data_IF_018373982214
#
_entry.id   IF_018373982214
#
_cell.length_a   1.000
_cell.length_b   1.000
_cell.length_c   1.000
_cell.angle_alpha   90.00
_cell.angle_beta   90.00
_cell.angle_gamma   90.00
#
_symmetry.space_group_name_H-M   'P 1'
#
loop_
_entity.id
_entity.type
_entity.pdbx_description
1 polymer ?
#
# COMPACT_ATOMS: atom_id res chain seq x y z
N UNK A 1 22.97 12.09 6.14
CA UNK A 1 23.35 13.17 7.87
C UNK A 1 22.16 13.87 8.27
N UNK A 2 21.96 14.97 7.96
CA UNK A 2 21.03 15.86 8.15
C UNK A 2 19.57 15.00 8.22
N UNK A 3 19.07 14.45 7.48
CA UNK A 3 17.60 13.47 7.57
C UNK A 3 17.94 12.59 8.60
N UNK A 4 19.16 11.98 9.19
CA UNK A 4 18.94 10.73 9.89
C UNK A 4 18.90 11.52 11.58
N UNK A 5 19.78 13.26 11.34
CA UNK A 5 19.49 13.74 12.44
C UNK A 5 18.18 14.34 12.91
N UNK A 6 17.18 14.68 11.98
CA UNK A 6 15.90 15.62 11.75
C UNK A 6 15.51 14.47 12.51
N UNK A 7 15.11 13.22 11.70
CA UNK A 7 14.36 11.96 12.19
C UNK A 7 14.49 11.88 13.65
N UNK A 8 15.28 12.17 14.84
CA UNK A 8 16.11 11.65 15.80
C UNK A 8 15.10 12.71 16.64
N UNK A 9 14.98 14.19 15.86
CA UNK A 9 14.68 15.19 16.94
C UNK A 9 12.91 14.96 16.65
N UNK A 10 12.66 14.65 15.16
CA UNK A 10 11.20 14.70 15.28
C UNK A 10 10.57 13.42 16.20
N UNK A 11 11.67 12.14 16.00
CA UNK A 11 11.15 11.07 17.26
C UNK A 11 10.85 11.93 18.90
N UNK A 12 11.97 12.53 19.23
CA UNK A 12 12.08 13.00 20.49
C UNK A 12 10.55 13.93 20.95
N UNK A 13 10.51 14.88 19.57
CA UNK A 13 9.42 15.73 19.83
C UNK A 13 7.90 14.75 19.99
N UNK A 14 7.56 13.36 18.98
CA UNK A 14 6.59 12.64 19.17
C UNK A 14 6.54 12.52 20.49
N UNK A 15 7.88 12.08 21.56
CA UNK A 15 8.08 10.97 22.86
C UNK A 15 7.58 12.20 23.68
N UNK A 16 7.92 13.75 23.65
CA UNK A 16 7.98 14.08 24.22
C UNK A 16 6.58 15.17 24.37
N UNK A 17 6.27 15.86 23.28
CA UNK A 17 5.18 16.77 23.08
C UNK A 17 4.15 16.27 22.98
N UNK A 18 3.77 15.16 22.27
CA UNK A 18 2.61 14.67 21.50
C UNK A 18 1.88 13.16 21.85
N UNK A 19 3.17 12.68 22.59
CA UNK A 19 2.09 11.60 23.19
C UNK A 19 2.33 11.60 24.62
N UNK A 20 1.60 11.11 25.32
CA UNK A 20 0.95 10.36 27.17
C UNK A 20 2.82 10.49 27.36
N UNK A 21 3.07 10.71 28.86
CA UNK A 21 4.76 10.78 29.20
C UNK A 21 4.87 9.13 30.19
N UNK A 22 3.79 8.75 30.10
CA UNK A 22 3.96 6.72 30.13
C UNK A 22 4.01 5.97 29.01
N UNK A 23 3.61 6.52 28.03
CA UNK A 23 3.56 5.55 26.64
C UNK A 23 4.89 6.43 26.35
N UNK A 24 5.78 6.96 26.36
CA UNK A 24 6.87 7.59 26.05
C UNK A 24 7.89 6.85 27.07
N UNK A 25 7.52 6.23 28.00
CA UNK A 25 8.32 5.57 29.26
C UNK A 25 8.26 4.12 28.49
N UNK A 26 7.04 3.38 28.61
CA UNK A 26 6.91 2.22 27.81
C UNK A 26 7.47 2.09 26.64
N UNK A 27 7.88 2.92 25.75
CA UNK A 27 8.63 2.78 24.43
C UNK A 27 10.33 2.67 24.64
N UNK A 28 10.38 3.62 25.52
CA UNK A 28 12.14 3.72 25.88
C UNK A 28 12.52 2.20 27.10
N UNK A 29 11.50 2.02 27.60
CA UNK A 29 12.07 0.66 28.57
C UNK A 29 11.68 -0.35 27.08
N UNK A 30 11.20 -0.15 26.43
CA UNK A 30 11.08 -1.20 25.42
C UNK A 30 9.56 -2.69 25.74
N UNK A 31 8.68 -1.87 26.84
CA UNK A 31 7.92 -2.51 27.05
C UNK A 31 6.34 -2.37 25.86
N UNK A 32 6.61 -1.30 24.94
CA UNK A 32 6.00 -1.46 23.71
C UNK A 32 6.96 -0.82 22.72
N UNK A 33 6.93 -0.90 21.05
CA UNK A 33 7.60 0.10 20.25
C UNK A 33 6.52 0.78 19.39
N UNK A 34 6.76 1.98 19.37
CA UNK A 34 5.89 3.03 18.76
C UNK A 34 6.55 3.34 17.31
N UNK A 35 6.10 2.58 16.11
CA UNK A 35 6.77 2.73 15.00
C UNK A 35 6.66 3.96 13.96
N UNK A 36 7.91 4.03 13.54
CA UNK A 36 7.85 5.38 12.49
C UNK A 36 7.70 6.50 13.16
N UNK A 37 8.12 7.38 14.12
CA UNK A 37 9.48 8.31 14.93
C UNK A 37 9.41 9.70 14.42
N UNK A 38 10.57 8.95 13.25
CA UNK A 38 11.16 9.81 12.97
C UNK A 38 10.28 10.59 11.20
N UNK A 39 9.03 10.49 10.94
CA UNK A 39 7.98 11.59 10.56
C UNK A 39 7.01 11.62 11.30
N UNK A 40 6.70 13.30 10.96
CA UNK A 40 5.16 13.45 11.77
C UNK A 40 4.50 13.25 10.44
N UNK A 41 3.70 11.70 10.75
CA UNK A 41 3.09 11.01 9.45
C UNK A 41 2.51 10.32 9.69
N UNK A 42 1.58 10.09 9.13
CA UNK A 42 0.61 8.26 9.31
C UNK A 42 1.70 7.38 9.03
N UNK A 43 1.02 6.23 8.77
CA UNK A 43 1.77 4.91 8.67
C UNK A 43 1.93 4.70 6.75
N UNK A 44 0.73 3.86 6.91
CA UNK A 44 0.43 3.21 5.50
C UNK A 44 -0.42 4.03 4.72
N UNK A 45 -0.45 4.03 3.71
CA UNK A 45 -2.06 4.18 2.87
C UNK A 45 -1.89 3.32 1.55
N UNK A 46 -3.11 2.73 1.47
CA UNK A 46 -3.81 2.75 -0.26
C UNK A 46 -4.49 3.59 -0.76
N UNK A 47 -3.93 3.61 -1.98
CA UNK A 47 -4.09 4.97 -3.15
C UNK A 47 -5.17 4.27 -4.24
N UNK A 48 -5.96 5.18 -4.20
CA UNK A 48 -6.77 4.71 -5.75
C UNK A 48 -6.09 4.75 -7.31
N UNK A 49 -5.69 3.67 -7.58
CA UNK A 49 -5.18 3.20 -8.62
C UNK A 49 -6.00 4.25 -9.85
N UNK A 50 -7.55 3.83 -9.46
CA UNK A 50 -8.36 4.12 -10.74
C UNK A 50 -8.34 6.11 -11.09
N UNK A 51 -8.22 6.46 -9.56
CA UNK A 51 -8.51 8.04 -9.57
C UNK A 51 -7.24 8.46 -10.31
N UNK A 52 -6.09 7.96 -9.69
CA UNK A 52 -4.42 8.30 -10.62
C UNK A 52 -4.51 8.26 -12.07
N UNK A 53 -4.87 7.13 -12.58
CA UNK A 53 -5.50 7.05 -14.18
C UNK A 53 -6.40 7.82 -14.79
N UNK A 54 -7.27 8.32 -14.14
CA UNK A 54 -8.14 9.53 -14.56
C UNK A 54 -8.14 10.66 -14.52
N UNK A 55 -7.41 11.28 -13.77
CA UNK A 55 -7.06 12.25 -13.11
C UNK A 55 -6.03 12.51 -13.50
N UNK A 56 -4.44 12.00 -13.82
CA UNK A 56 -3.49 12.05 -13.78
C UNK A 56 -2.71 12.59 -12.51
N UNK A 57 -1.61 12.89 -12.56
CA UNK A 57 -0.53 13.32 -11.44
C UNK A 57 -0.67 14.73 -11.13
N UNK A 58 -1.48 15.23 -10.77
CA UNK A 58 -1.79 16.80 -10.48
C UNK A 58 -2.73 16.92 -8.94
N UNK A 59 -2.54 18.24 -8.91
CA UNK A 59 -3.56 18.82 -8.13
C UNK A 59 -3.15 19.63 -6.76
N UNK A 60 -1.49 19.52 -7.08
CA UNK A 60 -0.64 20.84 -6.02
C UNK A 60 -0.74 21.60 -6.66
N UNK A 61 -0.88 23.49 -6.36
CA UNK A 61 -0.95 24.12 -7.25
C UNK A 61 1.04 24.36 -6.93
N UNK A 62 1.49 24.80 -8.02
CA UNK A 62 2.96 25.22 -8.73
C UNK A 62 4.20 23.97 -8.46
N UNK A 63 3.38 22.64 -8.64
CA UNK A 63 4.06 21.26 -8.66
C UNK A 63 4.01 21.11 -10.06
N UNK A 64 4.69 20.26 -10.88
CA UNK A 64 4.42 20.02 -11.87
C UNK A 64 3.25 18.59 -11.78
N UNK A 65 2.77 18.92 -13.17
CA UNK A 65 1.44 17.98 -13.03
C UNK A 65 1.34 16.97 -14.75
N UNK A 66 0.57 16.24 -14.40
CA UNK A 66 0.36 15.04 -15.25
C UNK A 66 -1.18 14.63 -16.01
N UNK A 67 -1.04 15.28 -17.23
CA UNK A 67 -2.35 14.48 -17.64
C UNK A 67 -2.64 13.44 -17.39
N UNK A 68 -4.36 12.72 -17.65
CA UNK A 68 -4.16 11.57 -17.50
C UNK A 68 -3.09 10.41 -18.82
N UNK A 69 -2.96 9.41 -18.67
CA UNK A 69 -1.92 8.76 -19.07
C UNK A 69 -3.01 8.05 -20.30
N UNK A 70 -1.99 7.82 -21.45
CA UNK A 70 -2.56 7.23 -22.71
C UNK A 70 -2.35 6.22 -23.06
N UNK A 71 -0.53 5.69 -22.23
CA UNK A 71 0.05 4.55 -22.82
C UNK A 71 0.68 3.71 -21.67
N UNK A 72 0.72 2.47 -21.93
CA UNK A 72 1.16 1.69 -20.56
C UNK A 72 2.59 2.38 -19.64
N UNK A 73 3.40 2.56 -20.49
CA UNK A 73 4.72 3.32 -19.92
C UNK A 73 4.13 4.49 -19.90
N UNK A 74 3.57 5.38 -19.47
CA UNK A 74 3.05 6.47 -19.29
C UNK A 74 2.59 6.05 -17.98
N UNK A 75 1.86 5.32 -17.91
CA UNK A 75 0.86 5.06 -17.09
C UNK A 75 2.14 4.59 -15.78
N UNK A 76 2.85 3.50 -15.95
CA UNK A 76 4.12 3.17 -15.12
C UNK A 76 4.82 4.29 -14.34
N UNK A 77 4.85 4.84 -15.42
CA UNK A 77 5.91 6.24 -14.91
C UNK A 77 5.43 7.04 -13.86
N UNK A 78 3.74 6.81 -13.97
CA UNK A 78 3.23 8.05 -13.07
C UNK A 78 2.75 7.42 -11.91
N UNK A 79 2.65 5.94 -11.93
CA UNK A 79 2.88 5.02 -10.75
C UNK A 79 4.01 5.51 -9.87
N UNK A 80 4.89 5.55 -10.35
CA UNK A 80 6.56 5.68 -9.77
C UNK A 80 6.61 6.75 -9.24
N UNK A 81 5.99 8.01 -10.15
CA UNK A 81 6.17 9.38 -9.63
C UNK A 81 5.35 9.63 -8.59
N UNK A 82 3.70 8.99 -8.58
CA UNK A 82 3.11 8.91 -7.11
C UNK A 82 3.49 8.35 -6.35
N UNK A 83 3.65 6.99 -5.75
CA UNK A 83 4.55 6.61 -5.08
C UNK A 83 5.53 6.79 -4.08
N UNK A 84 6.61 7.56 -5.02
CA UNK A 84 7.48 8.44 -4.49
C UNK A 84 7.20 9.50 -4.14
N UNK A 85 6.44 10.06 -4.58
CA UNK A 85 6.42 11.45 -3.97
C UNK A 85 5.58 11.24 -2.80
N UNK A 86 4.78 10.66 -2.64
CA UNK A 86 3.67 10.24 -1.41
C UNK A 86 4.56 9.49 -0.27
N UNK A 87 6.14 8.80 -0.55
CA UNK A 87 6.35 8.65 0.65
C UNK A 87 7.01 9.59 1.22
N UNK A 88 7.13 10.74 0.88
CA UNK A 88 7.55 12.06 1.97
C UNK A 88 6.25 12.56 2.83
N UNK A 89 5.07 12.23 2.47
CA UNK A 89 4.06 12.39 3.20
C UNK A 89 3.78 10.92 4.21
N UNK A 90 4.15 10.22 3.71
CA UNK A 90 3.91 8.52 4.41
C UNK A 90 5.05 8.17 5.02
N UNK A 91 5.10 7.93 6.19
CA UNK A 91 6.21 6.83 6.76
C UNK A 91 6.20 5.04 6.47
N UNK A 92 5.21 4.85 6.55
CA UNK A 92 5.16 3.41 5.80
C UNK A 92 4.75 3.44 4.53
N UNK A 93 4.00 2.23 4.47
CA UNK A 93 3.99 1.32 2.58
C UNK A 93 3.42 2.51 1.54
N UNK A 94 3.41 2.45 0.58
CA UNK A 94 1.94 3.25 -0.59
C UNK A 94 1.62 2.27 -1.30
N UNK A 95 -0.10 1.57 -1.14
CA UNK A 95 0.09 0.45 -1.85
C UNK A 95 -1.53 0.85 -3.23
N UNK A 96 -1.38 0.26 -3.92
CA UNK A 96 -2.28 0.15 -5.50
C UNK A 96 -2.74 -1.35 -5.47
N UNK A 97 -4.32 -1.62 -4.94
CA UNK A 97 -4.96 -2.57 -5.39
C UNK A 97 -5.01 -2.69 -6.71
N UNK A 98 -5.54 -3.97 -7.75
CA UNK A 98 -6.05 -4.22 -9.22
C UNK A 98 -5.05 -3.76 -10.15
N UNK A 99 -4.13 -4.03 -9.58
CA UNK A 99 -2.86 -3.36 -10.61
C UNK A 99 -3.10 -3.74 -11.79
N UNK A 100 -3.03 -5.62 -11.75
CA UNK A 100 -3.10 -5.61 -13.23
C UNK A 100 -4.78 -5.97 -13.63
N UNK A 101 -5.63 -5.29 -13.32
CA UNK A 101 -6.90 -5.19 -13.90
C UNK A 101 -7.31 -3.86 -14.20
N UNK A 102 -6.21 -2.73 -13.89
CA UNK A 102 -6.85 -1.11 -14.43
C UNK A 102 -5.29 -1.19 -15.05
N UNK A 103 -4.07 -2.02 -15.05
CA UNK A 103 -3.37 -1.45 -16.67
C UNK A 103 -3.69 -2.52 -18.15
N UNK A 104 -4.18 -3.47 -17.51
CA UNK A 104 -4.99 -4.37 -18.74
C UNK A 104 -5.23 -3.54 -19.90
N UNK A 105 -5.93 -2.39 -19.85
CA UNK A 105 -6.90 -1.54 -20.87
C UNK A 105 -5.86 -1.02 -21.74
N UNK A 106 -4.77 -0.61 -21.10
CA UNK A 106 -3.72 -0.07 -22.03
C UNK A 106 -3.18 -0.38 -22.69
N UNK A 107 -2.93 -2.47 -22.48
CA UNK A 107 -2.29 -3.01 -23.49
C UNK A 107 -3.16 -3.35 -24.70
N UNK A 108 -4.33 -3.54 -24.52
CA UNK A 108 -5.91 -3.69 -25.25
C UNK A 108 -5.92 -2.56 -26.11
N UNK A 109 -5.52 -1.45 -25.82
CA UNK A 109 -6.03 -0.25 -26.51
C UNK A 109 -4.86 -0.08 -27.58
N UNK A 110 -3.84 -0.63 -26.93
CA UNK A 110 -2.51 -0.04 -27.79
C UNK A 110 -1.88 -1.07 -28.62
N UNK A 111 -2.64 -2.27 -28.82
CA UNK A 111 -2.55 -3.51 -29.24
C UNK A 111 -0.55 -4.00 -28.58
N UNK A 112 -0.32 -3.86 -27.41
CA UNK A 112 1.01 -4.11 -27.29
C UNK A 112 1.43 -5.93 -27.09
N UNK A 113 2.41 -6.10 -27.40
CA UNK A 113 3.24 -7.35 -27.59
C UNK A 113 3.61 -7.64 -26.36
N UNK A 114 3.92 -8.92 -25.83
CA UNK A 114 4.48 -9.22 -24.47
C UNK A 114 5.88 -8.74 -23.97
N UNK A 115 6.94 -8.34 -25.23
CA UNK A 115 8.16 -7.65 -24.83
C UNK A 115 7.93 -6.58 -24.42
N UNK A 116 7.09 -5.46 -24.88
CA UNK A 116 6.61 -4.24 -24.71
C UNK A 116 6.49 -3.86 -23.25
N UNK A 117 5.15 -4.79 -23.18
CA UNK A 117 4.23 -4.75 -21.61
C UNK A 117 5.76 -5.38 -20.43
N UNK A 118 6.59 -6.50 -20.98
CA UNK A 118 7.67 -6.47 -20.27
C UNK A 118 8.86 -6.05 -19.87
N UNK A 119 9.01 -4.96 -21.15
CA UNK A 119 10.14 -3.41 -20.85
C UNK A 119 9.53 -2.59 -19.73
N UNK A 120 7.77 -2.41 -19.86
CA UNK A 120 7.04 -1.16 -18.99
C UNK A 120 7.22 -1.87 -17.83
N UNK A 121 7.07 -2.91 -17.44
CA UNK A 121 7.25 -3.56 -15.82
C UNK A 121 8.46 -3.55 -15.22
N UNK A 122 9.44 -3.80 -16.09
CA UNK A 122 10.84 -3.98 -15.86
C UNK A 122 11.79 -2.68 -15.34
N UNK A 123 11.31 -1.28 -16.16
CA UNK A 123 10.97 -0.19 -15.59
C UNK A 123 10.49 0.22 -14.67
N UNK A 124 9.50 -0.39 -14.77
CA UNK A 124 8.52 0.26 -13.04
C UNK A 124 8.86 -0.46 -11.84
N UNK A 125 9.76 -1.53 -11.88
CA UNK A 125 10.42 -2.59 -10.65
C UNK A 125 11.10 -1.78 -10.26
N UNK A 126 12.24 -1.64 -11.27
CA UNK A 126 13.59 -0.96 -11.41
C UNK A 126 13.52 0.18 -10.45
N UNK A 127 12.61 1.27 -10.83
CA UNK A 127 12.54 2.71 -10.69
C UNK A 127 11.78 2.53 -8.94
N UNK A 128 10.91 1.93 -8.95
CA UNK A 128 10.31 1.44 -7.76
C UNK A 128 11.63 1.02 -6.90
N UNK A 129 12.61 0.57 -7.29
CA UNK A 129 14.32 0.46 -6.43
C UNK A 129 14.98 1.35 -6.03
N UNK A 130 14.87 2.68 -6.93
CA UNK A 130 16.05 3.68 -6.76
C UNK A 130 15.86 3.95 -5.81
N UNK A 131 16.69 4.39 -4.49
CA UNK A 131 16.85 4.95 -3.62
C UNK A 131 16.30 6.70 -3.35
N UNK A 132 15.38 6.47 -3.71
CA UNK A 132 14.55 8.10 -3.68
C UNK A 132 14.11 8.57 -2.72
N UNK A 133 13.58 7.81 -1.76
CA UNK A 133 13.54 8.39 -0.63
C UNK A 133 14.45 8.96 0.56
N UNK A 134 13.65 9.89 1.25
CA UNK A 134 14.09 10.23 2.64
C UNK A 134 15.46 9.36 3.32
N UNK A 135 15.84 9.72 3.18
CA UNK A 135 17.82 8.80 3.52
C UNK A 135 17.89 7.99 3.01
N UNK A 136 18.28 8.29 1.73
CA UNK A 136 18.57 7.04 0.97
C UNK A 136 17.41 5.18 0.63
N UNK A 137 16.13 5.54 1.61
CA UNK A 137 15.66 4.29 0.95
C UNK A 137 14.96 4.37 -0.23
N UNK A 138 14.73 3.32 -0.38
CA UNK A 138 13.97 2.92 -1.90
C UNK A 138 12.32 2.90 -1.43
N UNK A 139 11.57 3.62 -2.04
CA UNK A 139 9.78 3.49 -2.03
C UNK A 139 9.30 2.56 -1.27
N UNK A 140 8.98 2.10 -0.20
CA UNK A 140 8.15 0.91 0.36
C UNK A 140 6.74 0.94 0.05
N UNK A 141 6.66 -0.08 -1.37
CA UNK A 141 5.58 -0.02 -2.05
C UNK A 141 5.08 -1.63 -2.18
N UNK A 142 3.45 -1.33 -2.06
CA UNK A 142 2.95 -2.85 -2.49
C UNK A 142 1.83 -2.74 -3.84
N UNK A 143 2.03 -3.50 -4.44
CA UNK A 143 0.85 -4.21 -5.54
C UNK A 143 0.35 -5.13 -4.98
N UNK A 144 -1.45 -4.84 -4.95
CA UNK A 144 -2.15 -6.41 -5.38
C UNK A 144 -2.62 -6.46 -6.65
N UNK A 145 -2.59 -7.36 -7.27
CA UNK A 145 -3.18 -8.43 -8.39
C UNK A 145 -4.15 -9.24 -7.84
N UNK A 146 -5.22 -9.03 -8.63
CA UNK A 146 -6.13 -9.33 -8.75
C UNK A 146 -6.24 -11.07 -9.26
N UNK A 147 -5.49 -11.09 -10.53
CA UNK A 147 -5.49 -12.54 -11.40
C UNK A 147 -6.52 -12.72 -11.94
N UNK A 148 -7.40 -12.76 -11.51
CA UNK A 148 -9.00 -12.69 -12.03
C UNK A 148 -9.43 -11.52 -11.80
N UNK A 149 -10.32 -10.71 -13.40
CA UNK A 149 -11.40 -9.52 -13.13
C UNK A 149 -12.05 -10.17 -12.13
N UNK A 150 -12.12 -8.76 -11.05
CA UNK A 150 -13.34 -8.79 -10.01
C UNK A 150 -14.52 -8.47 -10.73
N UNK A 151 -15.87 -9.07 -10.10
CA UNK A 151 -16.68 -8.93 -10.48
C UNK A 151 -17.36 -7.76 -10.63
N UNK A 152 -17.40 -6.61 -9.61
CA UNK A 152 -17.50 -5.26 -9.48
C UNK A 152 -16.71 -4.51 -10.48
N UNK A 153 -15.94 -4.87 -11.52
CA UNK A 153 -15.04 -4.83 -12.25
C UNK A 153 -15.76 -4.76 -13.95
N UNK A 154 -15.46 -6.36 -14.38
CA UNK A 154 -15.70 -6.58 -14.28
C UNK A 154 -16.98 -6.61 -16.33
N UNK A 155 -17.59 -5.49 -15.82
CA UNK A 155 -18.90 -5.34 -16.76
C UNK A 155 -18.22 -3.25 -16.73
N UNK A 156 -17.22 -2.83 -16.04
CA UNK A 156 -17.17 -0.95 -16.13
C UNK A 156 -15.95 -1.22 -17.61
N UNK A 157 -16.64 -0.42 -17.90
CA UNK A 157 -15.74 0.41 -19.21
C UNK A 157 -14.58 1.20 -18.64
N UNK A 158 -13.38 1.26 -18.95
CA UNK A 158 -12.34 1.50 -18.81
C UNK A 158 -12.22 3.02 -19.29
N UNK A 159 -11.66 3.85 -18.86
CA UNK A 159 -11.62 5.66 -19.06
C UNK A 159 -9.80 5.85 -18.74
N UNK A 160 -9.53 5.75 -20.42
CA UNK A 160 -7.93 5.85 -20.57
C UNK A 160 -7.21 7.41 -21.48
N UNK A 161 -6.80 8.02 -20.66
CA UNK A 161 -6.37 9.32 -21.62
C UNK A 161 -7.66 9.94 -21.25
N UNK A 162 -8.67 10.00 -20.71
CA UNK A 162 -10.48 10.46 -20.49
C UNK A 162 -11.29 10.14 -21.82
N UNK A 163 -10.78 9.04 -22.29
CA UNK A 163 -12.26 8.41 -23.29
C UNK A 163 -12.34 7.23 -22.54
N UNK A 164 -13.87 6.86 -22.80
CA UNK A 164 -13.82 5.71 -22.88
C UNK A 164 -13.78 4.67 -23.71
N UNK A 165 -13.51 3.66 -23.43
CA UNK A 165 -12.62 2.44 -24.54
C UNK A 165 -13.95 1.73 -24.60
N UNK A 166 -14.33 1.00 -25.82
CA UNK A 166 -15.39 0.14 -26.19
C UNK A 166 -15.64 -1.43 -26.14
N UNK A 167 -15.06 -1.71 -24.48
CA UNK A 167 -14.90 -3.06 -24.13
C UNK A 167 -14.72 -2.37 -22.84
N UNK A 168 -14.53 -3.71 -21.96
CA UNK A 168 -15.25 -3.42 -20.28
C UNK A 168 -13.43 -4.52 -19.95
N UNK A 169 -13.78 -3.87 -18.62
CA UNK A 169 -12.22 -4.34 -18.17
C UNK A 169 -12.40 -6.36 -18.16
N UNK A 170 -13.38 -6.99 -17.97
CA UNK A 170 -13.74 -8.47 -18.04
C UNK A 170 -12.97 -9.10 -19.13
N UNK A 171 -13.18 -7.95 -20.21
CA UNK A 171 -12.52 -8.78 -21.66
C UNK A 171 -10.75 -8.09 -21.89
N UNK A 172 -10.24 -8.17 -20.93
CA UNK A 172 -8.82 -7.78 -20.79
C UNK A 172 -8.36 -9.16 -19.97
N UNK A 173 -8.72 -9.84 -20.18
CA UNK A 173 -8.19 -11.46 -19.68
C UNK A 173 -6.64 -11.65 -19.58
N UNK A 174 -6.52 -11.67 -21.39
CA UNK A 174 -5.23 -12.12 -21.67
C UNK A 174 -4.21 -11.27 -21.36
N UNK A 175 -4.73 -9.64 -21.67
CA UNK A 175 -3.62 -8.46 -21.21
C UNK A 175 -3.31 -8.82 -19.62
N UNK A 176 -4.48 -8.82 -18.76
CA UNK A 176 -3.87 -9.21 -17.11
C UNK A 176 -3.09 -10.28 -17.28
N UNK A 177 -3.34 -11.52 -18.38
CA UNK A 177 -1.98 -12.72 -17.87
C UNK A 177 -0.81 -12.15 -18.39
N UNK A 178 -0.40 -11.19 -19.60
CA UNK A 178 0.30 -11.01 -20.01
C UNK A 178 1.62 -10.03 -18.82
N UNK A 179 0.77 -8.97 -18.06
CA UNK A 179 1.28 -8.13 -16.69
C UNK A 179 1.31 -9.39 -16.01
N UNK A 180 0.38 -10.21 -15.48
CA UNK A 180 1.29 -11.24 -14.74
C UNK A 180 2.74 -12.34 -14.67
N UNK A 181 2.44 -12.65 -15.93
CA UNK A 181 3.58 -13.37 -16.62
C UNK A 181 5.05 -12.05 -16.30
N UNK A 182 5.13 -11.23 -16.87
CA UNK A 182 5.99 -10.08 -17.37
C UNK A 182 6.06 -9.59 -15.77
N UNK A 183 5.22 -9.57 -14.67
CA UNK A 183 5.73 -8.80 -13.85
C UNK A 183 6.48 -10.52 -12.66
N UNK A 184 6.26 -11.25 -12.76
CA UNK A 184 6.61 -12.82 -12.32
C UNK A 184 8.46 -12.76 -12.86
N UNK A 185 8.11 -12.76 -14.08
CA UNK A 185 9.73 -12.89 -14.77
C UNK A 185 10.40 -11.99 -14.65
N UNK A 186 10.12 -10.39 -14.29
CA UNK A 186 11.17 -9.93 -13.80
C UNK A 186 11.34 -9.71 -12.61
N UNK A 187 10.80 -9.96 -11.69
CA UNK A 187 11.04 -10.37 -10.13
C UNK A 187 11.94 -11.73 -9.69
N UNK A 188 11.50 -12.75 -10.79
CA UNK A 188 12.51 -13.32 -10.67
C UNK A 188 13.67 -13.61 -10.91
N UNK A 189 13.92 -12.36 -12.50
CA UNK A 189 15.54 -12.32 -12.73
C UNK A 189 16.13 -11.42 -11.91
N UNK A 190 15.42 -10.28 -11.14
CA UNK A 190 15.92 -9.88 -10.09
C UNK A 190 16.81 -8.60 -11.09
N UNK A 191 17.89 -7.74 -10.45
CA UNK A 191 18.66 -7.07 -11.38
C UNK A 191 19.70 -7.49 -12.24
N UNK A 192 20.72 -6.52 -12.94
CA UNK A 192 21.78 -6.89 -13.24
C UNK A 192 22.41 -7.66 -12.72
N UNK A 193 23.17 -7.63 -11.69
CA UNK A 193 23.38 -9.13 -11.22
C UNK A 193 22.69 -10.51 -10.00
N UNK A 194 21.50 -10.48 -10.69
CA UNK A 194 20.30 -11.43 -10.36
C UNK A 194 20.36 -11.42 -8.60
N UNK A 195 20.39 -10.25 -8.36
CA UNK A 195 19.56 -9.78 -7.01
C UNK A 195 18.19 -9.76 -7.02
N UNK A 196 17.72 -9.96 -5.78
CA UNK A 196 16.00 -9.40 -6.05
C UNK A 196 15.94 -8.60 -5.72
N UNK A 197 14.80 -8.24 -6.15
CA UNK A 197 14.16 -6.69 -5.92
C UNK A 197 13.52 -6.74 -4.51
N UNK A 198 13.78 -6.03 -3.56
CA UNK A 198 12.80 -5.61 -2.42
C UNK A 198 11.76 -5.06 -2.94
N UNK A 199 10.86 -4.18 -3.61
CA UNK A 199 9.76 -3.66 -3.73
C UNK A 199 9.91 -4.08 -5.28
N UNK A 200 7.96 -3.40 -5.81
CA UNK A 200 6.92 -3.69 -4.70
C UNK A 200 7.00 -5.00 -4.53
N UNK A 201 6.19 -4.94 -3.38
CA UNK A 201 5.61 -6.19 -2.38
C UNK A 201 4.63 -6.59 -3.35
N UNK A 202 4.93 -8.15 -3.94
CA UNK A 202 3.27 -8.48 -4.22
C UNK A 202 2.37 -8.98 -3.57
N UNK A 203 1.30 -8.65 -3.50
CA UNK A 203 0.02 -9.50 -3.15
C UNK A 203 -0.77 -10.56 -4.16
N UNK A 204 -1.05 -11.35 -4.31
CA UNK A 204 -2.14 -12.26 -5.25
C UNK A 204 -3.22 -12.39 -4.43
N UNK A 205 -4.69 -11.98 -5.02
CA UNK A 205 -5.97 -12.37 -4.74
C UNK A 205 -6.26 -13.75 -5.02
N UNK A 206 -6.29 -14.61 -4.09
CA UNK A 206 -6.81 -15.83 -4.43
C UNK A 206 -8.48 -16.24 -4.13
N UNK A 207 -9.12 -16.33 -5.44
CA UNK A 207 -10.17 -16.45 -5.61
C UNK A 207 -10.76 -18.07 -5.98
N UNK A 208 -12.17 -18.39 -6.01
CA UNK A 208 -12.71 -19.05 -6.69
C UNK A 208 -12.19 -19.97 -8.27
N UNK A 209 -12.05 -19.10 -8.87
CA UNK A 209 -11.99 -18.98 -10.24
C UNK A 209 -10.19 -19.03 -10.34
N UNK A 210 -9.50 -19.08 -9.48
CA UNK A 210 -8.05 -18.93 -9.51
C UNK A 210 -7.45 -19.95 -10.39
N UNK A 211 -6.86 -20.02 -11.40
CA UNK A 211 -5.98 -20.79 -12.16
C UNK A 211 -4.86 -21.20 -12.01
N UNK A 212 -4.97 -22.76 -11.21
CA UNK A 212 -4.18 -23.20 -10.26
C UNK A 212 -2.80 -24.16 -11.22
N UNK A 213 -3.38 -24.38 -12.39
CA UNK A 213 -2.39 -25.42 -12.99
C UNK A 213 -1.86 -24.85 -14.32
N UNK A 214 -2.11 -23.09 -14.73
CA UNK A 214 -1.50 -21.89 -15.66
C UNK A 214 -0.46 -22.21 -15.52
N UNK A 215 0.31 -21.71 -16.42
CA UNK A 215 2.20 -21.48 -17.05
C UNK A 215 2.46 -20.48 -16.11
N UNK A 216 1.42 -19.12 -15.91
CA UNK A 216 1.85 -17.97 -15.38
C UNK A 216 1.61 -18.73 -13.87
N UNK A 217 1.22 -19.46 -13.12
CA UNK A 217 0.90 -20.09 -11.77
C UNK A 217 1.85 -21.38 -11.35
N UNK A 218 2.71 -21.75 -12.09
CA UNK A 218 3.93 -22.55 -12.29
C UNK A 218 5.07 -21.67 -11.77
N UNK A 219 5.20 -20.27 -12.72
CA UNK A 219 6.06 -19.45 -12.19
C UNK A 219 6.10 -18.23 -11.20
N UNK A 220 4.65 -18.60 -10.58
CA UNK A 220 4.39 -17.80 -9.36
C UNK A 220 4.53 -18.47 -8.10
N UNK A 221 4.85 -19.67 -7.90
CA UNK A 221 5.12 -20.55 -6.89
C UNK A 221 6.32 -20.98 -7.42
N UNK A 222 7.22 -21.11 -8.30
CA UNK A 222 8.95 -20.73 -8.64
C UNK A 222 9.34 -19.74 -7.92
N UNK A 223 8.20 -18.62 -7.79
CA UNK A 223 8.99 -17.70 -7.28
C UNK A 223 8.70 -17.73 -5.46
N UNK A 224 7.85 -18.22 -5.86
CA UNK A 224 7.38 -17.99 -3.74
C UNK A 224 8.39 -18.81 -3.35
N UNK A 225 8.69 -20.19 -4.04
CA UNK A 225 9.52 -20.89 -3.63
C UNK A 225 10.99 -21.00 -2.91
N UNK A 226 11.43 -19.96 -3.98
CA UNK A 226 12.73 -19.23 -4.25
C UNK A 226 12.55 -17.84 -3.10
N UNK A 227 12.02 -17.21 -3.30
CA UNK A 227 12.28 -16.00 -2.55
C UNK A 227 11.10 -15.59 -1.43
N UNK A 228 10.04 -16.53 -1.00
CA UNK A 228 8.68 -16.15 -0.19
C UNK A 228 7.94 -15.10 -0.67
N UNK A 229 8.10 -14.70 -2.52
CA UNK A 229 6.85 -13.91 -2.39
C UNK A 229 6.29 -14.55 -3.75
N UNK A 230 4.88 -14.03 -3.87
CA UNK A 230 4.96 -13.02 -2.96
C UNK A 230 3.67 -13.35 -1.65
N UNK A 231 3.07 -12.53 -1.34
CA UNK A 231 2.16 -12.68 -0.09
C UNK A 231 0.59 -13.54 -0.77
N UNK A 232 0.00 -13.73 -0.62
CA UNK A 232 -1.44 -14.84 -0.77
C UNK A 232 -2.78 -14.13 -0.01
N UNK A 233 -4.00 -13.41 -0.58
CA UNK A 233 -5.17 -13.36 0.04
C UNK A 233 -6.05 -14.31 -0.32
N UNK A 234 -6.56 -15.18 0.27
CA UNK A 234 -7.36 -16.11 0.20
C UNK A 234 -8.58 -15.66 0.44
N UNK A 235 -9.49 -15.91 -0.88
CA UNK A 235 -11.13 -15.38 -0.45
C UNK A 235 -11.46 -17.13 -0.76
N UNK A 236 -10.97 -17.63 -0.71
CA UNK A 236 -12.24 -19.18 -1.11
C UNK A 236 -12.85 -19.52 0.02
N UNK A 237 -12.15 -19.24 0.96
CA UNK A 237 -12.95 -19.76 2.30
C UNK A 237 -13.27 -18.25 3.09
N UNK A 238 -13.23 -17.93 2.87
CA UNK A 238 -13.79 -16.18 3.26
C UNK A 238 -15.04 -15.55 2.56
N UNK A 239 -16.11 -14.85 3.82
CA UNK A 239 -17.16 -14.21 3.80
C UNK A 239 -16.86 -12.87 2.95
N UNK A 240 -15.88 -12.47 2.89
CA UNK A 240 -15.04 -11.32 2.04
C UNK A 240 -14.96 -11.65 0.90
N UNK A 241 -14.96 -10.32 -0.01
CA UNK A 241 -14.25 -10.85 -1.73
C UNK A 241 -13.70 -9.67 -1.71
N UNK A 242 -13.38 -9.99 -2.53
CA UNK A 242 -11.91 -8.78 -3.21
C UNK A 242 -12.30 -7.32 -2.86
N UNK A 243 -13.39 -7.12 -3.78
CA UNK A 243 -13.77 -5.37 -3.38
C UNK A 243 -13.99 -4.99 -2.06
N UNK A 244 -14.34 -5.78 -1.26
CA UNK A 244 -14.64 -5.51 0.06
C UNK A 244 -13.08 -5.27 1.05
N UNK A 245 -12.12 -5.50 0.42
CA UNK A 245 -10.77 -5.93 1.11
C UNK A 245 -9.94 -5.18 0.17
N UNK A 246 -8.99 -3.83 1.26
CA UNK A 246 -7.93 -3.64 0.68
C UNK A 246 -6.57 -3.95 1.35
N UNK A 247 -5.75 -4.89 0.69
CA UNK A 247 -4.66 -5.41 1.06
C UNK A 247 -3.33 -3.91 1.26
N UNK A 248 -2.55 -3.70 2.37
CA UNK A 248 -1.67 -3.18 2.04
C UNK A 248 -0.08 -3.66 2.78
N UNK A 249 0.67 -3.26 3.06
CA UNK A 249 1.93 -3.99 2.98
C UNK A 249 2.28 -4.74 4.37
N UNK A 250 1.20 -4.18 5.20
CA UNK A 250 1.28 -4.74 7.01
C UNK A 250 -0.17 -5.45 6.54
N UNK A 251 -0.49 -5.97 5.65
CA UNK A 251 -1.37 -7.28 5.59
C UNK A 251 -2.66 -6.73 6.56
N UNK A 252 -2.95 -5.51 6.69
CA UNK A 252 -4.12 -5.27 7.25
C UNK A 252 -5.19 -5.11 6.36
N UNK A 253 -6.05 -6.34 6.93
CA UNK A 253 -7.39 -6.45 5.83
C UNK A 253 -8.37 -5.42 6.53
N UNK A 254 -9.08 -4.88 5.97
CA UNK A 254 -10.02 -3.81 6.34
C UNK A 254 -11.41 -4.07 5.88
N UNK A 255 -12.37 -4.40 6.63
CA UNK A 255 -13.93 -4.80 6.37
C UNK A 255 -14.62 -3.76 6.09
N UNK A 256 -14.52 -3.11 4.69
CA UNK A 256 -15.16 -2.28 4.28
C UNK A 256 -17.10 -2.00 4.78
N UNK A 257 -17.38 -3.43 4.83
CA UNK A 257 -19.00 -3.36 4.89
C UNK A 257 -19.00 -2.45 6.59
N UNK A 258 -18.36 -2.71 7.58
CA UNK A 258 -17.81 -2.22 8.63
C UNK A 258 -17.90 -0.26 8.52
N UNK A 259 -16.83 0.09 7.13
CA UNK A 259 -16.46 1.34 6.95
C UNK A 259 -17.77 1.80 6.39
N UNK A 260 -18.31 1.59 5.53
CA UNK A 260 -19.62 2.13 4.80
C UNK A 260 -20.87 1.79 5.84
N UNK A 261 -21.05 0.91 6.80
CA UNK A 261 -22.16 1.02 7.32
C UNK A 261 -22.30 2.03 8.81
N UNK A 262 -21.27 2.66 8.69
CA UNK A 262 -20.99 3.95 9.54
C UNK A 262 -20.70 5.45 8.80
N UNK A 263 -21.35 5.24 7.59
CA UNK A 263 -22.19 6.75 7.33
C UNK A 263 -20.84 7.62 6.31
N UNK A 264 -20.55 7.19 4.94
CA UNK A 264 -20.95 7.85 3.86
C UNK A 264 -20.38 7.02 2.52
N UNK A 265 -21.41 5.81 2.58
CA UNK A 265 -21.32 4.96 1.35
C UNK A 265 -21.58 5.30 -0.14
N UNK A 266 -21.60 6.45 -0.64
CA UNK A 266 -22.14 6.79 -2.12
C UNK A 266 -20.98 7.21 -2.76
N UNK A 267 -19.48 6.83 -2.59
CA UNK A 267 -18.46 7.54 -3.17
C UNK A 267 -17.17 6.75 -2.68
N UNK A 268 -16.85 6.20 -1.71
CA UNK A 268 -16.29 5.45 -0.40
C UNK A 268 -15.24 4.11 -1.38
N UNK A 269 -14.80 4.78 -2.51
CA UNK A 269 -13.84 3.31 -2.99
C UNK A 269 -13.50 3.08 -2.02
N UNK A 270 -13.44 1.50 -1.53
CA UNK A 270 -12.54 0.80 -0.51
C UNK A 270 -10.65 1.28 -0.76
N UNK A 271 -10.19 1.77 -1.66
CA UNK A 271 -9.32 2.33 -2.30
C UNK A 271 -8.20 3.23 -1.58
N UNK A 272 -8.99 4.25 -0.53
CA UNK A 272 -8.78 5.36 -0.15
C UNK A 272 -8.56 4.85 1.42
N UNK A 273 -7.88 3.72 1.91
CA UNK A 273 -7.75 3.11 3.42
C UNK A 273 -6.13 3.23 3.58
N UNK A 274 -6.25 3.28 4.54
CA UNK A 274 -5.30 3.46 5.50
C UNK A 274 -4.12 3.21 6.96
N UNK A 275 -3.53 3.43 7.55
CA UNK A 275 -3.39 2.81 8.74
C UNK A 275 -2.55 4.64 9.33
N UNK A 276 -2.50 4.89 10.46
CA UNK A 276 -2.15 6.38 10.86
C UNK A 276 -0.99 5.93 11.86
N UNK A 277 -0.49 4.77 12.17
CA UNK A 277 0.51 4.32 13.01
C UNK A 277 0.78 2.61 13.45
N UNK A 278 1.46 2.55 14.14
CA UNK A 278 1.31 0.86 14.64
C UNK A 278 2.38 0.92 15.83
N UNK A 279 1.15 0.14 16.91
CA UNK A 279 2.20 0.26 18.48
C UNK A 279 2.24 -1.00 18.40
N UNK A 280 3.62 -1.66 18.81
CA UNK A 280 4.22 -3.56 18.78
C UNK A 280 3.76 -3.04 20.74
N UNK A 281 3.41 -4.54 20.75
CA UNK A 281 3.79 -4.47 22.54
C UNK A 281 4.49 -5.99 22.51
N UNK A 282 5.62 -5.72 23.36
CA UNK A 282 6.56 -7.01 23.60
C UNK A 282 5.99 -7.79 24.26
N UNK A 283 5.51 -8.61 23.80
CA UNK A 283 4.64 -9.82 24.83
C UNK A 283 5.69 -10.62 25.38
N UNK A 284 7.06 -11.32 25.04
CA UNK A 284 8.61 -11.67 25.42
C UNK A 284 8.51 -11.09 26.53
N UNK A 285 8.61 -10.06 26.59
CA UNK A 285 9.07 -8.90 27.89
C UNK A 285 7.96 -9.31 28.88
N UNK A 286 6.82 -9.43 28.75
CA UNK A 286 5.59 -9.40 29.40
C UNK A 286 5.83 -10.73 29.87
N UNK A 287 6.05 -11.76 29.34
CA UNK A 287 6.00 -12.90 29.69
C UNK A 287 6.77 -13.81 30.46
N UNK A 288 7.70 -12.92 30.63
CA UNK A 288 9.28 -13.06 31.45
C UNK A 288 8.93 -12.38 32.69
N UNK A 289 8.16 -10.75 32.55
CA UNK A 289 8.02 -10.51 33.93
C UNK A 289 7.38 -10.44 34.91
N UNK A 290 6.25 -11.88 34.59
CA UNK A 290 4.96 -11.89 34.70
C UNK A 290 4.58 -13.61 34.89
N UNK A 291 5.96 -13.94 34.56
CA UNK A 291 5.71 -15.51 34.68
C UNK A 291 5.73 -16.10 36.05
N UNK A 292 4.28 -16.96 35.85
CA UNK A 292 3.65 -17.80 36.72
C UNK A 292 2.42 -16.80 37.27
N UNK A 293 1.98 -15.95 36.35
CA UNK A 293 0.96 -14.98 37.47
C UNK A 293 0.11 -14.30 36.03
N UNK A 294 -1.44 -15.64 35.49
CA UNK A 294 -1.79 -14.66 34.42
C UNK A 294 -2.22 -13.85 34.86
N UNK A 295 -2.61 -13.33 36.24
CA UNK A 295 -3.93 -12.32 35.95
C UNK A 295 -3.16 -10.85 35.81
N UNK A 296 -1.36 -10.72 36.67
CA UNK A 296 -0.68 -9.83 35.96
C UNK A 296 -0.23 -9.27 35.22
N UNK A 297 -0.23 -10.73 34.02
CA UNK A 297 -0.13 -11.13 32.58
C UNK A 297 -0.88 -10.04 31.83
N UNK A 298 -2.50 -10.58 32.24
CA UNK A 298 -3.11 -9.93 31.33
C UNK A 298 -3.86 -8.18 31.39
N UNK A 299 -3.69 -8.17 32.78
CA UNK A 299 -3.65 -6.71 33.27
C UNK A 299 -2.86 -5.78 32.92
N UNK A 300 -1.49 -6.07 32.83
CA UNK A 300 -0.15 -5.67 32.03
C UNK A 300 -0.50 -5.30 30.86
N UNK A 301 -0.88 -6.70 29.87
CA UNK A 301 -1.24 -6.37 28.40
C UNK A 301 -2.63 -5.34 28.47
N UNK A 302 -3.46 -5.37 28.88
CA UNK A 302 -4.54 -4.29 28.59
C UNK A 302 -4.10 -2.79 28.99
N UNK A 303 -3.02 -2.88 29.90
CA UNK A 303 -2.26 -1.22 29.89
C UNK A 303 -1.91 -0.86 28.92
N UNK A 304 -1.12 -1.91 28.71
CA UNK A 304 -0.24 -1.87 27.11
C UNK A 304 -0.99 -1.51 25.58
N UNK A 305 -1.98 -1.81 25.67
CA UNK A 305 -3.33 -2.04 24.97
C UNK A 305 -3.91 -0.68 25.23
N UNK A 306 -4.21 -0.02 25.90
CA UNK A 306 -4.80 0.97 26.07
C UNK A 306 -3.67 2.01 25.70
N UNK A 307 -2.75 1.94 26.39
CA UNK A 307 -1.76 3.17 26.26
C UNK A 307 -1.27 3.05 24.56
N UNK A 308 -1.26 1.90 23.66
CA UNK A 308 -1.15 2.00 21.89
C UNK A 308 -2.13 2.56 21.69
N UNK A 309 -3.49 2.14 21.71
CA UNK A 309 -4.76 3.78 21.65
C UNK A 309 -4.68 4.96 21.85
N UNK A 310 -4.26 5.32 22.72
CA UNK A 310 -3.88 6.55 23.02
C UNK A 310 -2.76 7.24 22.37
N UNK A 311 -1.96 6.67 22.01
CA UNK A 311 -0.39 6.99 21.01
C UNK A 311 -1.47 6.67 19.58
N UNK A 312 -2.16 5.94 18.84
CA UNK A 312 -2.94 5.97 17.73
C UNK A 312 -3.61 7.54 17.11
N UNK A 313 -4.11 7.64 18.58
CA UNK A 313 -5.46 8.75 18.80
C UNK A 313 -4.57 10.41 18.55
N UNK A 314 -3.86 10.49 19.32
CA UNK A 314 -3.03 11.43 19.43
C UNK A 314 -1.91 11.22 17.89
N UNK A 315 -1.59 10.74 17.18
CA UNK A 315 -1.04 10.81 16.38
C UNK A 315 -2.08 10.78 15.06
N UNK A 316 -3.07 10.21 15.00
CA UNK A 316 -4.08 10.60 14.43
C UNK A 316 -4.61 12.11 14.32
N UNK A 317 -4.95 12.83 15.26
CA UNK A 317 -4.89 14.22 15.62
C UNK A 317 -3.80 14.92 15.13
N UNK A 318 -2.94 14.87 15.04
CA UNK A 318 -1.39 15.94 14.71
C UNK A 318 -1.34 15.59 13.38
N UNK A 319 -1.32 14.48 12.71
CA UNK A 319 -1.61 14.09 11.01
C UNK A 319 -2.47 15.06 10.15
N UNK A 320 -3.95 15.06 11.02
CA UNK A 320 -4.95 15.71 10.41
C UNK A 320 -4.86 17.16 10.70
N UNK A 321 -4.08 17.86 11.42
CA UNK A 321 -3.93 19.36 12.14
C UNK A 321 -2.93 19.61 10.88
N UNK A 322 -1.93 18.80 10.19
CA UNK A 322 -0.79 18.96 9.52
C UNK A 322 -1.23 18.84 8.71
N UNK A 323 -2.60 18.00 7.31
CA UNK A 323 -3.05 17.82 6.58
C UNK A 323 -4.14 18.87 6.29
N UNK A 324 -4.67 19.40 7.45
CA UNK A 324 -5.85 21.05 7.34
C UNK A 324 -4.86 22.04 7.28
N UNK A 325 -3.56 22.36 7.75
CA UNK A 325 -2.34 23.45 7.24
C UNK A 325 -1.59 23.24 6.25
N UNK A 326 -1.80 22.48 5.41
CA UNK A 326 -1.57 22.01 3.82
C UNK A 326 0.35 21.69 3.81
N UNK A 327 0.11 20.94 5.26
CA UNK A 327 1.80 20.34 4.82
C UNK A 327 1.88 19.14 4.10
N UNK A 328 0.59 18.61 3.91
CA UNK A 328 1.01 17.44 2.75
C UNK A 328 -0.47 17.67 2.05
N UNK A 329 0.13 18.51 0.65
CA UNK A 329 -0.67 18.88 -0.18
C UNK A 329 -0.98 17.77 -1.02
N UNK A 330 -0.27 16.61 -1.18
CA UNK A 330 -0.76 15.35 -2.21
C UNK A 330 -1.73 14.40 -1.16
N UNK A 331 -1.45 14.36 -0.17
CA UNK A 331 -2.44 13.73 1.03
C UNK A 331 -3.77 14.48 0.87
N UNK A 332 -3.60 15.87 1.15
CA UNK A 332 -5.09 16.33 1.17
C UNK A 332 -5.62 16.41 -0.36
N UNK A 333 -4.99 16.22 -1.18
CA UNK A 333 -6.35 16.47 -3.10
C UNK A 333 -6.51 15.04 -3.02
N UNK A 334 -5.79 13.85 -2.72
CA UNK A 334 -5.89 12.17 -2.98
C UNK A 334 -6.66 11.65 -2.07
N UNK A 335 -6.53 12.47 -0.80
CA UNK A 335 -7.30 11.73 0.96
C UNK A 335 -8.09 12.27 0.89
N UNK A 336 -8.22 13.38 1.40
CA UNK A 336 -9.05 14.79 1.59
C UNK A 336 -8.97 14.66 3.76
N UNK A 337 -9.60 13.95 4.02
CA UNK A 337 -9.10 13.82 5.67
C UNK A 337 -9.03 12.12 6.46
N UNK A 338 -8.24 12.15 7.24
CA UNK A 338 -7.94 11.72 8.32
C UNK A 338 -9.54 10.83 8.84
N UNK A 339 -10.63 10.38 8.76
CA UNK A 339 -11.84 10.03 9.32
C UNK A 339 -11.55 9.47 10.77
N UNK A 340 -12.32 9.27 11.74
CA UNK A 340 -11.90 8.51 12.44
C UNK A 340 -13.23 7.49 12.42
N UNK A 341 -12.81 6.22 11.89
CA UNK A 341 -14.25 4.83 11.86
C UNK A 341 -13.90 4.42 12.82
#
# INVERSE_FOLDING_TARGET
MILNIAGKLTAEYWLHEVFPAEAASAHRHGDLHIHDLDMLSGYCAGWSLRTLLQLGFSGVGGKVESAPPRHLSSACGQIVNFLGTLQNEWAGAQAFSSFDTYLAPFIRKDGLGYPQVRQCLQELVYNLNVPSRWGTQTPFTNLTFDWVCPDDLREQVPVIGGEEMPFCYGDCAAEMAMINRAFIEVMLAGDARGRAFTFPIPTYNITRDFDWYGPNTEQLFAMTAKYGLPYFQNFVNSDLQPHMVRSMCCRLQLDLRELAKRGNGLFGSAEQTGSVGVVTVNCARLGYLHAGDEAALLAATDRLLTLGSEVLEARRRVVQQHIDAGLYPYTKHYLGSLRNH
#
